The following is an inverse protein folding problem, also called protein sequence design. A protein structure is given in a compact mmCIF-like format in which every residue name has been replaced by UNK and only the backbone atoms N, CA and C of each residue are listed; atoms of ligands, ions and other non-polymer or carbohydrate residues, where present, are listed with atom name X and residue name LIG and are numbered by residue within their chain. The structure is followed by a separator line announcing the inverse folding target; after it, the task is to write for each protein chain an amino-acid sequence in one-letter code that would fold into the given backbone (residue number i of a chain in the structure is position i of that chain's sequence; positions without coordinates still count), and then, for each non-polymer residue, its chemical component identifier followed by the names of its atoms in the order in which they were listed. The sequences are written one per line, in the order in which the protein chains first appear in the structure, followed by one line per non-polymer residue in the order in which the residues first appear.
data_IF_627062506587
#
_entry.id   IF_627062506587
#
_cell.length_a   1.000
_cell.length_b   1.000
_cell.length_c   1.000
_cell.angle_alpha   90.00
_cell.angle_beta   90.00
_cell.angle_gamma   90.00
#
_symmetry.space_group_name_H-M   'P 1'
#
loop_
_entity.id
_entity.type
_entity.pdbx_description
1 polymer ?
#
# COMPACT_ATOMS: atom_id res chain seq x y z
N UNK A 1 24.99 0.68 12.09
CA UNK A 1 24.60 1.00 10.74
C UNK A 1 25.19 2.25 9.37
N UNK A 2 25.74 2.06 8.41
CA UNK A 2 25.74 2.95 7.47
C UNK A 2 24.96 3.25 6.47
N UNK A 3 24.16 4.22 6.90
CA UNK A 3 22.69 5.09 6.22
C UNK A 3 23.48 4.99 4.58
N UNK A 4 24.45 5.00 4.31
CA UNK A 4 24.55 5.95 2.71
C UNK A 4 24.87 4.11 2.22
N UNK A 5 25.60 3.31 2.60
CA UNK A 5 26.36 2.00 2.91
C UNK A 5 24.33 1.00 1.91
N UNK A 6 23.65 1.34 3.01
CA UNK A 6 22.68 0.84 2.94
C UNK A 6 21.56 1.08 2.21
N UNK A 7 21.55 2.95 1.93
CA UNK A 7 20.52 3.29 0.70
C UNK A 7 20.96 2.49 -0.48
N UNK A 8 22.66 2.61 -0.42
CA UNK A 8 23.19 2.20 -1.94
C UNK A 8 22.64 1.02 -2.40
N UNK A 9 22.77 -0.15 -1.06
CA UNK A 9 22.49 -1.72 -1.42
C UNK A 9 20.98 -1.47 -1.71
N UNK A 10 20.07 -1.07 -1.14
CA UNK A 10 18.84 -0.88 -1.55
C UNK A 10 18.15 -0.43 -2.95
N UNK A 11 18.92 0.63 -3.55
CA UNK A 11 18.93 1.25 -4.70
C UNK A 11 19.43 0.31 -5.87
N UNK A 12 20.63 -0.81 -5.82
CA UNK A 12 21.01 -1.90 -6.54
C UNK A 12 20.06 -2.71 -6.53
N UNK A 13 19.76 -3.16 -5.44
CA UNK A 13 18.37 -4.78 -5.20
C UNK A 13 17.23 -3.76 -6.52
N UNK A 14 17.02 -2.87 -6.13
CA UNK A 14 15.67 -2.52 -6.83
C UNK A 14 16.31 -1.95 -8.36
N UNK A 15 17.28 -1.64 -8.63
CA UNK A 15 17.82 -2.11 -9.98
C UNK A 15 17.28 -3.46 -10.56
N UNK A 16 18.18 -4.70 -9.73
CA UNK A 16 17.86 -5.83 -10.31
C UNK A 16 16.75 -6.17 -10.45
N UNK A 17 15.46 -5.77 -9.20
CA UNK A 17 14.81 -5.76 -9.41
C UNK A 17 13.55 -5.94 -10.76
N UNK A 18 13.71 -4.35 -10.99
CA UNK A 18 12.72 -3.71 -12.16
C UNK A 18 13.66 -3.63 -13.23
N UNK A 19 14.92 -4.11 -13.64
CA UNK A 19 15.36 -4.46 -14.85
C UNK A 19 15.15 -6.27 -15.33
N UNK A 20 14.85 -7.15 -14.35
CA UNK A 20 14.13 -8.32 -14.58
C UNK A 20 12.94 -7.86 -15.26
N UNK A 21 13.08 -8.44 -16.60
CA UNK A 21 11.27 -8.01 -17.39
C UNK A 21 10.57 -9.29 -17.14
N UNK A 22 11.05 -10.23 -15.44
CA UNK A 22 9.72 -11.49 -15.23
C UNK A 22 9.21 -10.84 -14.26
N UNK A 23 10.40 -10.09 -13.22
CA UNK A 23 9.85 -9.69 -11.81
C UNK A 23 8.86 -8.01 -12.42
N UNK A 24 9.60 -7.12 -12.96
CA UNK A 24 8.73 -5.81 -12.98
C UNK A 24 7.53 -5.94 -12.78
N UNK A 25 7.06 -6.79 -14.37
CA UNK A 25 5.42 -6.28 -13.94
C UNK A 25 4.82 -7.20 -13.34
N UNK A 26 5.52 -7.89 -12.00
CA UNK A 26 4.82 -8.29 -11.37
C UNK A 26 5.04 -7.45 -9.95
N UNK A 27 5.32 -7.01 -9.77
CA UNK A 27 5.82 -6.13 -8.48
C UNK A 27 5.71 -4.73 -8.52
N UNK A 28 4.84 -4.33 -7.29
CA UNK A 28 4.51 -2.33 -7.30
C UNK A 28 5.61 -2.07 -6.20
N UNK A 29 6.20 -1.36 -6.24
CA UNK A 29 6.92 -0.71 -5.32
C UNK A 29 6.20 0.64 -4.25
N UNK A 30 6.37 -0.10 -2.75
CA UNK A 30 5.32 1.15 -1.70
C UNK A 30 6.31 0.98 -0.46
N UNK A 31 5.46 2.39 0.49
CA UNK A 31 6.09 1.70 1.72
C UNK A 31 6.86 2.75 2.15
N UNK A 32 7.80 2.92 2.73
CA UNK A 32 8.81 4.24 3.74
C UNK A 32 9.61 4.26 2.69
N UNK A 33 10.27 3.22 2.03
CA UNK A 33 11.55 3.44 1.20
C UNK A 33 11.07 4.07 -0.25
N UNK A 34 10.03 3.59 -0.91
CA UNK A 34 9.41 4.54 -2.00
C UNK A 34 9.26 6.09 -1.73
N UNK A 35 8.82 6.46 -0.30
CA UNK A 35 8.08 7.48 -0.07
C UNK A 35 9.63 8.31 0.10
N UNK A 36 10.36 7.80 1.03
CA UNK A 36 11.90 8.44 0.48
C UNK A 36 12.94 8.57 -0.47
N UNK A 37 13.00 7.78 -1.41
CA UNK A 37 13.36 7.64 -2.59
C UNK A 37 12.81 8.69 -4.03
N UNK A 38 11.35 8.55 -4.06
CA UNK A 38 10.33 9.46 -4.90
C UNK A 38 9.61 10.56 -4.08
N UNK A 39 9.51 11.06 -3.22
CA UNK A 39 8.30 11.84 -2.15
C UNK A 39 9.30 12.76 -1.42
N UNK A 40 10.39 12.38 -1.15
CA UNK A 40 11.11 13.12 -0.19
C UNK A 40 10.96 12.83 1.33
N UNK A 41 10.51 11.63 1.30
CA UNK A 41 10.00 11.81 2.92
C UNK A 41 11.24 11.78 3.91
N UNK A 42 11.15 13.00 4.73
CA UNK A 42 12.40 13.26 5.60
C UNK A 42 13.07 12.13 6.30
N UNK A 43 12.19 11.27 6.94
CA UNK A 43 13.10 10.72 7.67
C UNK A 43 14.04 9.30 7.03
N UNK A 44 14.98 8.79 7.56
CA UNK A 44 15.19 7.37 6.98
C UNK A 44 14.63 6.18 7.08
N UNK A 45 14.27 5.07 5.57
CA UNK A 45 13.44 3.78 5.41
C UNK A 45 14.65 2.91 5.57
N UNK A 46 14.72 1.31 5.66
CA UNK A 46 15.09 0.57 6.10
C UNK A 46 14.94 -0.66 5.24
N UNK A 47 13.31 -0.76 5.02
CA UNK A 47 12.78 -1.71 4.56
C UNK A 47 12.30 -1.82 2.70
N UNK A 48 12.56 -2.92 1.85
CA UNK A 48 11.71 -2.75 0.60
C UNK A 48 10.64 -3.66 0.81
N UNK A 49 9.62 -2.85 0.58
CA UNK A 49 8.20 -3.69 0.45
C UNK A 49 7.29 -3.01 -0.63
N UNK A 50 6.79 -4.57 -1.06
CA UNK A 50 6.20 -4.49 -2.15
C UNK A 50 4.87 -5.08 -2.38
N UNK A 51 4.21 -4.74 -3.49
CA UNK A 51 2.80 -5.39 -3.89
C UNK A 51 2.87 -6.61 -4.87
N UNK A 52 3.00 -8.03 -4.70
CA UNK A 52 2.12 -8.89 -5.96
C UNK A 52 1.41 -7.99 -6.83
N UNK A 53 1.31 -7.82 -7.80
CA UNK A 53 0.20 -7.75 -8.72
C UNK A 53 -0.59 -9.04 -9.36
N UNK A 54 0.08 -9.94 -9.29
CA UNK A 54 -0.57 -11.34 -10.10
C UNK A 54 -0.11 -12.41 -8.69
N UNK A 55 -0.90 -12.72 -7.76
CA UNK A 55 -0.74 -13.90 -6.80
C UNK A 55 -0.66 -15.22 -7.36
N UNK A 56 -0.77 -15.60 -8.48
CA UNK A 56 -0.77 -17.00 -9.34
C UNK A 56 0.95 -17.55 -9.01
N UNK A 57 1.65 -16.02 -9.55
CA UNK A 57 3.35 -15.68 -9.67
C UNK A 57 3.79 -15.89 -8.33
N UNK A 58 3.32 -16.16 -6.79
CA UNK A 58 3.69 -15.92 -5.47
C UNK A 58 5.39 -16.23 -5.41
N UNK A 59 5.22 -17.88 -5.67
CA UNK A 59 6.40 -18.58 -5.11
C UNK A 59 7.98 -18.24 -6.38
N UNK A 60 7.17 -18.22 -7.64
CA UNK A 60 8.24 -17.68 -8.57
C UNK A 60 8.52 -16.47 -8.49
N UNK A 61 8.27 -15.61 -8.29
CA UNK A 61 8.96 -14.33 -7.51
C UNK A 61 9.38 -13.93 -6.36
N UNK A 62 9.11 -15.00 -5.72
CA UNK A 62 9.65 -15.00 -4.36
C UNK A 62 11.24 -15.55 -4.51
N UNK A 63 11.27 -16.88 -5.44
CA UNK A 63 12.72 -17.65 -5.53
C UNK A 63 13.31 -16.69 -6.41
N UNK A 64 13.12 -15.71 -7.30
CA UNK A 64 14.06 -14.79 -8.21
C UNK A 64 13.98 -13.90 -7.06
N UNK A 65 13.40 -13.27 -6.17
CA UNK A 65 13.80 -12.21 -5.67
C UNK A 65 15.35 -12.43 -4.33
N UNK A 66 14.68 -14.01 -3.76
CA UNK A 66 15.46 -14.71 -3.26
C UNK A 66 17.18 -15.03 -3.71
N UNK A 67 17.16 -14.63 -5.07
CA UNK A 67 18.17 -15.58 -6.13
C UNK A 67 19.22 -13.74 -5.93
N UNK A 68 18.48 -12.93 -5.96
CA UNK A 68 18.90 -11.19 -6.56
C UNK A 68 19.45 -10.96 -5.30
N UNK A 69 19.14 -11.22 -4.32
CA UNK A 69 19.68 -11.07 -2.41
C UNK A 69 20.69 -11.57 -2.21
N UNK A 70 20.89 -12.95 -2.09
CA UNK A 70 22.03 -13.92 -2.14
C UNK A 70 23.44 -13.54 -3.25
N UNK A 71 23.03 -12.76 -4.19
CA UNK A 71 23.81 -11.96 -4.64
C UNK A 71 25.20 -10.54 -3.66
N UNK A 72 23.91 -9.66 -2.84
CA UNK A 72 24.62 -8.76 -2.19
C UNK A 72 24.60 -9.08 -0.77
N UNK A 73 24.66 -10.71 -0.22
CA UNK A 73 24.87 -11.30 1.09
C UNK A 73 24.48 -12.75 1.31
N UNK A 74 24.50 -12.89 2.54
CA UNK A 74 23.04 -14.37 3.04
C UNK A 74 22.01 -13.88 3.40
N UNK A 75 21.13 -14.42 2.98
CA UNK A 75 19.31 -14.28 3.31
C UNK A 75 19.45 -15.40 4.41
N UNK A 76 18.93 -14.82 5.27
CA UNK A 76 19.76 -14.81 6.68
C UNK A 76 18.05 -15.86 7.25
N UNK A 77 16.85 -15.10 6.45
CA UNK A 77 15.55 -15.28 6.75
C UNK A 77 14.71 -15.47 5.40
N UNK A 78 13.78 -16.16 5.08
CA UNK A 78 13.20 -16.62 3.80
C UNK A 78 11.62 -17.35 4.10
N UNK A 79 10.66 -16.73 4.32
CA UNK A 79 9.52 -17.26 4.95
C UNK A 79 8.39 -16.67 3.53
N UNK A 80 7.36 -18.05 3.62
CA UNK A 80 6.14 -17.67 2.81
C UNK A 80 5.10 -17.75 4.34
N UNK A 81 4.48 -16.11 4.18
CA UNK A 81 3.58 -16.00 4.97
C UNK A 81 2.39 -15.86 4.57
N UNK A 82 1.33 -15.73 5.32
CA UNK A 82 -0.12 -15.61 4.92
C UNK A 82 -0.12 -14.57 4.07
N UNK A 83 0.26 -12.91 4.56
CA UNK A 83 -0.07 -11.96 3.72
C UNK A 83 1.30 -12.06 2.61
N UNK A 84 1.45 -12.67 2.71
CA UNK A 84 2.65 -12.74 1.51
C UNK A 84 4.42 -13.06 1.71
N UNK A 85 5.92 -13.38 0.65
CA UNK A 85 6.67 -13.56 1.17
C UNK A 85 7.23 -12.24 1.87
N UNK A 86 8.27 -12.79 2.69
CA UNK A 86 9.35 -11.94 3.28
C UNK A 86 10.81 -13.06 2.83
N UNK A 87 11.73 -11.99 2.57
CA UNK A 87 13.31 -12.23 2.94
C UNK A 87 14.19 -11.41 3.61
N UNK A 88 15.04 -11.56 4.19
CA UNK A 88 16.10 -10.40 5.55
C UNK A 88 17.26 -10.97 4.78
N UNK A 89 17.99 -10.06 4.39
CA UNK A 89 19.21 -9.89 3.82
C UNK A 89 20.28 -9.51 4.98
N UNK A 90 21.71 -10.23 5.37
CA UNK A 90 22.67 -9.91 6.42
C UNK A 90 23.31 -9.58 5.01
N UNK A 91 23.87 -8.55 5.09
CA UNK A 91 25.06 -7.98 3.96
C UNK A 91 26.59 -7.64 4.86
N UNK A 92 26.44 -7.44 5.90
CA UNK A 92 27.71 -7.25 6.78
C UNK A 92 27.52 -7.42 8.32
N UNK A 93 28.77 -7.41 9.09
CA UNK A 93 29.02 -7.43 10.44
C UNK A 93 28.70 -5.85 11.15
N UNK A 94 27.57 -5.98 12.15
CA UNK A 94 27.53 -4.29 12.74
C UNK A 94 26.59 -3.65 11.62
N UNK A 95 25.83 -4.29 10.50
CA UNK A 95 25.13 -3.49 9.50
C UNK A 95 23.49 -3.79 10.02
N UNK A 96 22.81 -2.95 9.73
CA UNK A 96 20.98 -3.36 9.89
C UNK A 96 20.37 -4.43 8.66
N UNK A 97 20.19 -5.56 8.99
CA UNK A 97 19.30 -6.31 8.30
C UNK A 97 18.57 -5.60 7.58
N UNK A 98 18.30 -5.99 5.78
CA UNK A 98 18.01 -5.16 5.02
C UNK A 98 16.29 -6.22 4.72
N UNK A 99 15.01 -6.08 5.00
CA UNK A 99 13.60 -6.91 4.88
C UNK A 99 13.34 -6.63 3.97
N UNK A 100 13.26 -7.55 2.70
CA UNK A 100 12.07 -7.13 1.67
C UNK A 100 10.80 -8.08 1.76
N UNK A 101 9.87 -7.00 1.93
CA UNK A 101 8.40 -7.96 2.14
C UNK A 101 7.61 -7.93 0.39
N UNK A 102 6.87 -8.75 0.24
CA UNK A 102 6.25 -8.52 -0.70
C UNK A 102 4.81 -9.02 -0.37
N UNK A 103 3.85 -7.83 -0.21
CA UNK A 103 2.43 -8.25 -0.11
C UNK A 103 0.90 -9.16 -1.02
N UNK A 104 0.71 -10.03 -0.53
CA UNK A 104 -0.30 -10.40 -1.39
C UNK A 104 -1.77 -9.76 -1.49
N UNK A 105 -1.82 -8.98 -0.48
CA UNK A 105 -3.56 -8.37 -0.11
C UNK A 105 -4.08 -7.19 -1.12
N UNK A 106 -4.98 -7.37 -1.76
CA UNK A 106 -5.61 -6.59 -2.90
C UNK A 106 -6.52 -5.33 -2.06
N UNK A 107 -6.61 -4.25 -2.47
CA UNK A 107 -7.06 -3.26 -1.31
C UNK A 107 -7.88 -1.84 -2.51
N UNK A 108 -7.59 -2.95 -4.08
CA UNK A 108 -8.24 -1.60 -5.03
C UNK A 108 -7.20 -0.63 -5.19
N UNK A 109 -5.93 -1.09 -5.31
CA UNK A 109 -4.76 -0.16 -5.16
C UNK A 109 -4.48 0.09 -6.79
N UNK A 110 -4.15 1.80 -6.87
CA UNK A 110 -3.73 2.43 -8.28
C UNK A 110 -2.30 2.58 -8.21
N UNK A 111 -1.85 2.66 -9.45
CA UNK A 111 -0.52 2.35 -8.89
C UNK A 111 0.55 3.43 -10.34
N UNK A 112 1.31 3.88 -10.93
CA UNK A 112 2.13 4.41 -11.70
C UNK A 112 3.41 4.01 -11.89
N UNK A 113 3.73 4.88 -13.33
CA UNK A 113 5.02 4.40 -13.44
C UNK A 113 6.15 5.70 -13.42
N UNK A 114 7.09 5.13 -12.21
CA UNK A 114 7.86 6.62 -12.21
C UNK A 114 9.76 6.15 -12.45
N UNK A 115 10.35 7.00 -13.30
CA UNK A 115 11.56 6.71 -13.34
C UNK A 115 12.56 7.21 -12.16
N UNK A 116 13.42 6.44 -11.37
CA UNK A 116 14.38 6.23 -10.73
C UNK A 116 16.41 6.47 -11.34
N UNK A 117 17.29 7.32 -11.16
CA UNK A 117 17.95 6.66 -12.04
C UNK A 117 18.43 6.26 -13.06
N UNK A 118 17.49 6.55 -13.96
CA UNK A 118 17.29 5.71 -15.80
C UNK A 118 16.52 4.52 -15.70
N UNK A 119 15.85 4.04 -14.41
CA UNK A 119 15.03 2.99 -13.97
C UNK A 119 13.68 3.10 -13.66
N UNK A 120 13.09 2.67 -14.52
CA UNK A 120 11.09 2.41 -14.49
C UNK A 120 10.68 1.66 -13.84
N UNK A 121 9.86 1.72 -12.89
CA UNK A 121 9.51 1.45 -11.64
C UNK A 121 8.28 1.42 -11.13
N UNK A 122 6.93 0.19 -11.13
CA UNK A 122 5.46 0.47 -11.06
C UNK A 122 5.46 0.43 -9.32
N UNK A 123 5.08 1.76 -8.91
CA UNK A 123 4.51 2.22 -7.46
C UNK A 123 3.37 2.54 -7.37
N UNK A 124 3.27 2.09 -6.10
CA UNK A 124 1.55 2.57 -5.59
C UNK A 124 1.68 4.30 -5.94
N UNK A 125 0.31 4.65 -6.08
CA UNK A 125 -0.19 6.22 -5.98
C UNK A 125 0.12 6.82 -4.53
N UNK A 126 1.00 7.73 -4.76
CA UNK A 126 0.54 8.60 -2.82
C UNK A 126 -0.66 8.27 -2.02
N UNK A 127 -1.72 8.64 -3.10
CA UNK A 127 -3.61 8.96 -2.02
C UNK A 127 -3.37 7.45 -1.18
N UNK A 128 -3.11 5.96 -2.19
CA UNK A 128 -2.85 4.84 -1.63
C UNK A 128 -2.26 4.69 -0.93
N UNK A 129 -1.36 4.76 -1.09
CA UNK A 129 -0.03 4.55 0.29
C UNK A 129 -0.50 5.61 1.64
N UNK A 130 -1.46 6.54 1.14
CA UNK A 130 -1.55 7.63 2.66
C UNK A 130 -2.65 6.65 3.60
N UNK A 131 -3.64 5.97 2.38
CA UNK A 131 -4.75 5.26 3.22
C UNK A 131 -3.97 4.08 3.82
N UNK A 132 -3.18 3.49 3.07
CA UNK A 132 -2.44 2.21 4.26
C UNK A 132 -1.94 2.96 5.04
N UNK A 133 -1.17 3.61 5.41
CA UNK A 133 -0.50 4.48 6.54
C UNK A 133 -1.45 4.95 7.56
N UNK A 134 -2.57 5.65 7.03
CA UNK A 134 -3.48 5.81 7.59
C UNK A 134 -4.31 4.25 8.71
N UNK A 135 -4.43 3.57 7.97
CA UNK A 135 -4.84 2.26 8.26
C UNK A 135 -3.98 1.55 9.12
N UNK A 136 -2.73 1.90 8.99
CA UNK A 136 -1.68 0.99 9.86
C UNK A 136 -1.53 1.72 11.33
N UNK A 137 -1.75 2.76 11.70
CA UNK A 137 -2.01 3.42 12.97
C UNK A 137 -3.12 2.71 13.86
N UNK A 138 -3.99 1.78 13.56
CA UNK A 138 -4.72 1.37 14.54
C UNK A 138 -5.09 -0.67 14.09
N UNK A 139 -4.64 -0.54 12.89
CA UNK A 139 -4.70 -1.83 12.74
C UNK A 139 -4.15 -2.84 13.07
N UNK A 140 -2.63 -2.41 13.72
CA UNK A 140 -1.52 -2.79 14.04
C UNK A 140 -1.40 -3.34 15.84
N UNK A 141 -0.87 -4.10 16.65
CA UNK A 141 -0.97 -4.20 17.89
C UNK A 141 -0.78 -3.10 18.60
N UNK A 142 -0.54 -2.17 18.46
CA UNK A 142 -0.12 -0.96 18.61
C UNK A 142 0.43 0.25 18.14
N UNK A 143 0.52 1.33 17.93
CA UNK A 143 0.53 2.49 17.23
C UNK A 143 2.32 3.11 17.33
N UNK A 144 3.10 2.60 15.98
CA UNK A 144 4.08 2.85 16.23
C UNK A 144 4.70 4.45 15.55
N UNK A 145 6.04 5.06 15.85
CA UNK A 145 6.44 6.55 15.90
C UNK A 145 6.16 6.96 14.40
N UNK A 146 7.21 5.42 13.57
CA UNK A 146 7.16 5.41 11.91
C UNK A 146 5.61 5.82 11.59
N UNK A 147 4.69 5.48 11.68
CA UNK A 147 2.94 5.28 11.24
C UNK A 147 2.51 6.70 11.47
N UNK A 148 3.12 7.35 12.60
CA UNK A 148 2.39 8.53 12.88
C UNK A 148 3.24 9.41 12.11
N UNK A 149 4.84 9.40 11.66
CA UNK A 149 5.40 10.43 11.46
C UNK A 149 5.31 10.11 9.73
N UNK A 150 5.14 9.54 9.05
CA UNK A 150 4.45 8.69 8.05
C UNK A 150 2.78 9.85 7.31
N UNK A 151 2.12 9.56 8.76
CA UNK A 151 0.54 10.23 8.33
C UNK A 151 0.70 11.55 8.42
N UNK A 152 1.68 12.21 9.14
CA UNK A 152 2.34 13.41 9.21
C UNK A 152 2.76 14.00 8.22
N UNK A 153 3.31 13.60 7.63
CA UNK A 153 4.22 13.75 6.13
C UNK A 153 3.11 14.31 5.02
N UNK A 154 1.98 13.02 5.05
CA UNK A 154 0.89 12.81 3.98
C UNK A 154 0.09 14.34 4.48
N UNK A 155 -0.69 14.30 5.55
CA UNK A 155 -1.17 15.68 6.41
C UNK A 155 -0.45 16.96 6.01
N UNK A 156 0.36 16.58 6.25
CA UNK A 156 1.41 18.60 6.09
C UNK A 156 1.71 18.80 4.76
N UNK A 157 1.59 17.70 3.16
CA UNK A 157 1.52 17.91 2.23
C UNK A 157 0.90 18.17 1.44
N UNK A 158 -0.80 17.62 2.26
CA UNK A 158 -2.06 18.04 1.58
C UNK A 158 -2.01 16.96 0.82
N UNK A 159 -1.54 15.66 0.77
CA UNK A 159 -1.96 14.40 0.33
C UNK A 159 -3.25 13.92 0.61
N UNK A 160 -4.07 13.71 -1.08
CA UNK A 160 -5.50 13.58 -1.18
C UNK A 160 -5.50 11.98 -0.87
N UNK A 161 -6.12 11.25 0.02
CA UNK A 161 -6.85 10.10 0.33
C UNK A 161 -7.43 9.65 -0.50
N UNK A 162 -7.55 8.06 -0.38
CA UNK A 162 -8.02 7.04 -1.51
C UNK A 162 -8.59 6.81 0.10
N UNK A 163 -10.18 7.04 -0.22
CA UNK A 163 -10.90 6.70 0.86
C UNK A 163 -11.77 5.31 1.26
N UNK A 164 -11.96 4.90 -0.04
CA UNK A 164 -12.29 3.40 -0.70
C UNK A 164 -11.64 2.71 0.20
N UNK A 165 -9.77 2.70 0.40
CA UNK A 165 -9.25 1.82 0.80
C UNK A 165 -9.50 1.95 2.46
N UNK A 166 -9.33 3.28 3.04
CA UNK A 166 -9.45 3.25 4.61
C UNK A 166 -11.30 2.48 4.28
N UNK A 167 -12.09 2.75 3.92
CA UNK A 167 -13.27 2.16 4.43
C UNK A 167 -13.60 0.56 4.24
N UNK A 168 -13.15 0.45 3.04
CA UNK A 168 -12.74 -1.06 2.79
C UNK A 168 -12.32 -2.08 4.07
N UNK A 169 -10.77 -1.31 4.21
CA UNK A 169 -9.91 -1.61 5.27
C UNK A 169 -10.59 -2.00 6.79
N UNK A 170 -11.16 -0.32 7.08
CA UNK A 170 -11.55 -0.59 8.51
C UNK A 170 -12.75 -0.81 8.68
N UNK A 171 -13.61 -0.80 7.94
CA UNK A 171 -15.44 -1.62 7.94
C UNK A 171 -15.54 -0.54 8.39
N UNK A 172 -15.70 0.88 8.31
CA UNK A 172 -16.62 2.44 8.82
C UNK A 172 -16.03 3.52 8.22
N UNK A 173 -16.68 4.22 7.90
CA UNK A 173 -16.77 5.89 7.87
C UNK A 173 -15.66 6.53 8.08
N UNK A 174 -15.14 7.34 6.31
CA UNK A 174 -13.31 7.84 6.77
C UNK A 174 -13.64 8.86 7.86
N UNK A 175 -14.66 9.44 8.56
CA UNK A 175 -14.44 10.51 9.05
C UNK A 175 -14.48 9.80 10.77
N UNK A 176 -15.67 8.84 10.86
CA UNK A 176 -15.55 7.97 11.55
C UNK A 176 -14.21 7.23 12.64
N UNK A 177 -13.22 6.97 10.94
CA UNK A 177 -12.06 6.50 11.48
C UNK A 177 -10.88 7.32 11.77
N UNK A 178 -11.02 8.66 11.29
CA UNK A 178 -10.08 10.13 11.52
C UNK A 178 -10.56 10.16 13.11
N UNK A 179 -11.53 9.96 13.86
CA UNK A 179 -11.84 10.03 15.02
C UNK A 179 -10.84 9.69 15.92
N UNK A 180 -11.23 8.18 15.72
CA UNK A 180 -10.66 6.90 16.18
C UNK A 180 -9.27 6.96 16.63
N UNK A 181 -8.53 7.59 14.97
CA UNK A 181 -7.11 7.84 15.46
C UNK A 181 -6.64 8.97 16.05
N UNK A 182 -7.45 9.98 16.24
CA UNK A 182 -7.09 11.28 17.08
C UNK A 182 -7.40 10.98 18.60
N UNK A 183 -8.19 10.37 18.75
CA UNK A 183 -8.51 9.38 20.43
C UNK A 183 -7.18 8.74 20.65
N UNK A 184 -6.99 7.82 20.10
CA UNK A 184 -5.60 6.68 19.94
C UNK A 184 -4.26 7.70 20.04
N UNK A 185 -3.98 8.65 19.22
CA UNK A 185 -3.03 9.45 19.22
C UNK A 185 -2.87 10.55 20.05
N UNK A 186 -4.02 11.09 21.31
CA UNK A 186 -4.14 11.95 22.33
C UNK A 186 -3.16 10.68 23.61
N UNK A 187 -3.30 9.32 23.50
CA UNK A 187 -2.65 8.47 24.69
C UNK A 187 -1.25 7.75 24.11
N UNK A 188 -0.74 8.16 22.73
CA UNK A 188 0.37 8.09 22.80
C UNK A 188 1.35 9.27 21.93
N UNK A 189 2.30 9.49 23.10
CA UNK A 189 2.76 10.82 23.56
C UNK A 189 4.60 10.38 22.26
N UNK A 190 4.91 12.31 22.50
CA UNK A 190 5.78 12.51 21.66
C UNK A 190 7.34 11.87 22.25
N UNK A 191 7.69 11.46 23.50
CA UNK A 191 8.68 10.69 23.84
C UNK A 191 8.36 9.32 23.22
N UNK A 192 7.16 8.51 23.01
CA UNK A 192 6.79 7.17 22.54
C UNK A 192 7.47 7.43 21.03
N UNK A 193 6.73 8.18 20.09
CA UNK A 193 6.77 8.12 18.86
C UNK A 193 8.93 8.66 18.95
N UNK A 194 9.49 9.71 19.37
CA UNK A 194 10.54 9.71 19.34
C UNK A 194 11.11 8.18 19.78
N UNK A 195 11.08 7.54 20.31
CA UNK A 195 11.97 5.82 20.96
C UNK A 195 11.89 5.43 19.57
N UNK A 196 10.76 5.58 18.71
CA UNK A 196 10.57 4.39 17.76
C UNK A 196 11.70 4.75 16.27
N UNK A 197 11.36 6.18 16.28
CA UNK A 197 12.30 6.82 14.90
C UNK A 197 13.17 7.59 15.36
N UNK A 198 13.44 7.72 16.62
CA UNK A 198 14.85 9.01 16.60
C UNK A 198 16.02 8.33 15.66
N UNK A 199 16.34 7.28 15.37
CA UNK A 199 17.51 7.27 14.97
C UNK A 199 17.38 7.07 13.05
N UNK A 200 16.31 7.10 12.83
CA UNK A 200 16.26 7.07 11.69
C UNK A 200 16.02 8.58 10.97
N UNK A 201 15.86 9.75 12.50
CA UNK A 201 16.06 10.91 11.80
C UNK A 201 16.68 12.00 12.13
N UNK A 202 17.20 13.12 11.01
CA UNK A 202 17.82 14.00 11.50
C UNK A 202 17.99 14.66 12.86
N UNK A 203 18.90 15.23 13.34
CA UNK A 203 18.71 16.11 14.75
C UNK A 203 18.29 17.03 14.31
N UNK A 204 18.04 17.93 13.07
CA UNK A 204 17.01 18.86 12.97
C UNK A 204 15.11 18.43 13.11
N UNK A 205 15.37 17.27 12.88
CA UNK A 205 13.48 17.01 12.95
C UNK A 205 13.45 16.40 14.52
N UNK A 206 14.45 16.10 15.36
CA UNK A 206 14.53 15.32 16.34
C UNK A 206 13.62 16.46 16.98
N UNK A 207 13.83 17.72 17.44
CA UNK A 207 12.98 18.46 18.00
C UNK A 207 11.77 18.98 17.97
N UNK A 208 11.43 18.72 16.43
CA UNK A 208 10.21 18.44 16.15
C UNK A 208 9.38 17.42 17.12
N UNK A 209 9.69 16.13 16.28
CA UNK A 209 9.11 14.87 16.92
C UNK A 209 9.55 14.76 18.24
N UNK A 210 10.24 15.35 19.04
CA UNK A 210 10.35 15.84 21.02
C UNK A 210 8.62 16.50 21.43
N UNK A 211 8.90 17.82 20.47
CA UNK A 211 7.69 18.49 21.57
C UNK A 211 6.77 18.96 20.60
N UNK A 212 6.17 18.55 18.95
CA UNK A 212 5.09 19.10 18.62
C UNK A 212 4.57 17.99 17.63
N UNK A 213 4.76 16.99 17.31
CA UNK A 213 4.51 15.48 16.30
C UNK A 213 3.12 15.23 16.70
N UNK A 214 2.73 14.78 17.86
CA UNK A 214 1.54 14.43 18.42
C UNK A 214 0.47 15.89 18.02
N UNK A 215 0.86 16.89 18.66
CA UNK A 215 -0.15 17.55 18.52
C UNK A 215 -0.21 18.02 17.08
N UNK A 216 0.69 18.40 16.01
CA UNK A 216 0.36 18.46 15.18
C UNK A 216 0.00 17.62 14.25
N UNK A 217 -0.07 16.45 14.25
CA UNK A 217 -0.59 15.31 13.91
C UNK A 217 -2.34 14.99 13.84
N UNK A 218 -2.33 15.44 15.27
CA UNK A 218 -4.24 15.49 15.55
C UNK A 218 -4.80 16.68 15.22
N UNK A 219 -3.83 17.68 14.96
CA UNK A 219 -4.69 19.11 14.61
C UNK A 219 -4.88 19.24 12.99
N UNK A 220 -4.38 18.03 12.24
CA UNK A 220 -4.36 17.99 11.09
C UNK A 220 -4.99 16.95 10.75
N UNK A 221 -5.21 16.13 11.32
CA UNK A 221 -6.41 14.70 11.34
C UNK A 221 -7.67 15.46 11.76
N UNK A 222 -7.17 16.30 12.92
CA UNK A 222 -8.72 17.07 12.94
C UNK A 222 -9.35 17.88 11.43
N UNK A 223 -8.71 19.07 11.08
CA UNK A 223 -8.88 19.06 10.00
C UNK A 223 -9.30 19.13 8.69
N UNK A 224 -8.48 17.63 8.24
CA UNK A 224 -8.92 16.63 7.48
C UNK A 224 -10.34 15.51 7.58
N UNK A 225 -10.67 15.33 9.07
CA UNK A 225 -12.22 15.09 9.24
C UNK A 225 -13.11 16.06 8.84
N UNK A 226 -12.83 17.58 9.19
CA UNK A 226 -13.65 17.97 9.03
C UNK A 226 -13.95 18.49 7.48
N UNK A 227 -12.72 18.52 6.86
CA UNK A 227 -12.27 19.49 5.11
C UNK A 227 -11.73 18.46 4.60
N UNK A 228 -12.21 16.68 3.87
CA UNK A 228 -11.00 15.54 3.87
C UNK A 228 -10.70 16.38 2.44
N UNK A 229 -9.44 15.85 2.17
CA UNK A 229 -9.15 15.62 0.51
C UNK A 229 -8.77 14.21 0.28
N UNK A 230 -10.31 13.93 -0.95
CA UNK A 230 -10.79 13.11 -1.47
C UNK A 230 -9.57 12.73 -2.90
N UNK A 231 -9.08 11.75 -3.23
CA UNK A 231 -8.59 11.46 -4.14
C UNK A 231 -9.47 10.95 -5.02
N UNK A 232 -9.28 11.62 -6.01
CA UNK A 232 -10.77 11.02 -7.73
C UNK A 232 -9.75 10.37 -8.52
N UNK A 233 -10.10 9.28 -8.38
CA UNK A 233 -10.01 8.17 -9.39
C UNK A 233 -11.58 7.87 -10.14
N UNK A 234 -10.98 7.43 -11.52
CA UNK A 234 -12.34 6.90 -12.81
C UNK A 234 -13.18 6.17 -11.79
N UNK A 235 -12.87 4.76 -11.39
CA UNK A 235 -13.79 3.90 -10.21
C UNK A 235 -14.26 4.60 -9.41
N UNK A 236 -14.13 5.77 -8.42
CA UNK A 236 -14.47 6.47 -7.40
C UNK A 236 -15.97 6.90 -7.35
N UNK A 237 -15.75 7.00 -8.84
CA UNK A 237 -17.69 7.53 -8.90
C UNK A 237 -18.37 6.32 -9.37
N UNK A 238 -18.26 5.04 -9.41
CA UNK A 238 -19.07 4.30 -9.84
C UNK A 238 -19.67 4.07 -8.21
N UNK A 239 -21.26 3.52 -8.20
CA UNK A 239 -22.32 3.82 -7.42
C UNK A 239 -21.94 1.91 -7.29
N UNK A 240 -21.62 1.06 -6.55
CA UNK A 240 -21.83 -0.54 -6.93
C UNK A 240 -22.77 -0.61 -5.64
N UNK A 241 -23.92 -0.75 -6.05
CA UNK A 241 -25.10 -1.14 -4.94
C UNK A 241 -25.11 -2.40 -4.64
N UNK A 242 -24.79 -3.46 -5.48
CA UNK A 242 -24.66 -4.95 -5.13
C UNK A 242 -23.54 -5.66 -6.05
N UNK A 243 -23.05 -6.54 -5.33
CA UNK A 243 -21.99 -7.16 -5.97
C UNK A 243 -21.87 -8.73 -5.58
N UNK A 244 -21.77 -9.77 -6.54
CA UNK A 244 -21.40 -11.07 -6.00
C UNK A 244 -20.21 -11.35 -6.91
N UNK A 245 -19.75 -12.56 -5.98
CA UNK A 245 -18.29 -13.56 -6.44
C UNK A 245 -19.04 -14.82 -6.41
N UNK A 246 -18.86 -15.55 -7.87
CA UNK A 246 -19.87 -16.69 -7.78
C UNK A 246 -18.39 -17.84 -8.70
N UNK A 247 -18.77 -18.89 -8.43
CA UNK A 247 -18.27 -20.08 -9.05
C UNK A 247 -19.02 -20.00 -10.61
N UNK A 248 -18.45 -20.79 -11.13
CA UNK A 248 -19.12 -20.82 -12.58
C UNK A 248 -18.46 -21.90 -12.47
N UNK A 249 -18.17 -22.59 -12.70
CA UNK A 249 -17.49 -24.59 -12.69
C UNK A 249 -16.05 -24.64 -13.13
N UNK A 250 -15.09 -25.67 -13.44
CA UNK A 250 -14.41 -25.90 -13.27
C UNK A 250 -12.85 -24.89 -12.56
N UNK A 251 -13.52 -24.46 -11.20
CA UNK A 251 -12.59 -23.60 -10.08
C UNK A 251 -12.64 -22.29 -10.52
N UNK A 252 -13.07 -21.69 -11.84
CA UNK A 252 -13.78 -20.52 -12.15
C UNK A 252 -13.84 -19.82 -11.57
N UNK A 253 -14.17 -17.94 -11.17
CA UNK A 253 -15.02 -17.47 -10.53
C UNK A 253 -15.17 -16.49 -11.52
N UNK A 254 -16.11 -15.95 -11.54
CA UNK A 254 -16.82 -14.46 -11.68
C UNK A 254 -17.23 -13.47 -10.88
N UNK A 255 -17.58 -12.51 -10.94
CA UNK A 255 -18.12 -11.36 -10.58
C UNK A 255 -19.37 -10.14 -11.39
N UNK A 256 -20.45 -10.57 -11.06
CA UNK A 256 -21.84 -10.05 -11.08
C UNK A 256 -21.91 -8.45 -10.84
N UNK A 257 -22.79 -7.58 -10.99
CA UNK A 257 -22.91 -6.60 -10.11
C UNK A 257 -23.92 -5.62 -10.55
N UNK A 258 -24.94 -4.96 -10.07
CA UNK A 258 -25.36 -3.35 -9.45
C UNK A 258 -25.17 -2.22 -9.67
N UNK A 259 -24.73 -1.41 -10.59
CA UNK A 259 -23.76 -0.03 -10.72
C UNK A 259 -24.89 0.71 -11.42
N UNK A 260 -25.16 1.95 -10.46
CA UNK A 260 -26.17 2.90 -10.65
C UNK A 260 -27.21 2.45 -11.59
N UNK A 261 -28.13 1.89 -10.41
CA UNK A 261 -29.22 1.22 -10.94
C UNK A 261 -28.99 0.51 -12.37
N UNK A 262 -27.95 -0.41 -13.01
CA UNK A 262 -27.95 -1.06 -14.06
C UNK A 262 -26.86 -1.84 -14.07
N UNK A 263 -27.72 -3.46 -14.24
CA UNK A 263 -27.39 -4.96 -14.08
C UNK A 263 -26.47 -4.95 -14.89
N UNK A 264 -24.60 -5.03 -14.58
CA UNK A 264 -23.74 -5.95 -15.14
C UNK A 264 -23.36 -7.53 -15.40
N UNK A 265 -23.81 -8.34 -16.49
CA UNK A 265 -23.56 -9.95 -16.46
C UNK A 265 -22.00 -9.87 -15.71
N UNK A 266 -22.25 -11.10 -15.40
CA UNK A 266 -21.46 -12.01 -14.79
C UNK A 266 -19.76 -12.07 -16.01
N UNK A 267 -18.61 -11.58 -15.09
CA UNK A 267 -17.52 -11.67 -15.97
C UNK A 267 -16.20 -12.34 -15.29
N UNK A 268 -15.72 -12.93 -15.74
CA UNK A 268 -14.54 -14.28 -15.24
C UNK A 268 -13.54 -12.79 -14.79
N UNK A 269 -13.09 -13.80 -13.60
CA UNK A 269 -12.27 -13.00 -12.96
C UNK A 269 -10.35 -13.54 -12.98
N UNK A 270 -9.74 -13.09 -13.22
CA UNK A 270 -8.53 -13.42 -13.24
C UNK A 270 -7.82 -14.64 -11.99
N UNK A 271 -7.06 -15.42 -11.96
CA UNK A 271 -6.86 -16.02 -11.70
C UNK A 271 -6.62 -15.58 -10.33
N UNK A 272 -5.47 -15.02 -10.09
CA UNK A 272 -5.00 -13.97 -8.61
C UNK A 272 -6.47 -13.35 -8.09
N UNK A 273 -6.90 -12.78 -8.46
CA UNK A 273 -8.45 -12.65 -7.62
C UNK A 273 -9.43 -13.62 -7.09
N UNK A 274 -9.66 -14.47 -8.12
CA UNK A 274 -10.24 -15.59 -7.93
C UNK A 274 -9.57 -16.19 -6.40
N UNK A 275 -8.24 -16.38 -6.28
CA UNK A 275 -7.41 -16.90 -5.33
C UNK A 275 -7.54 -15.90 -4.02
N UNK A 276 -7.81 -14.70 -3.89
CA UNK A 276 -7.76 -13.80 -3.13
C UNK A 276 -9.26 -14.27 -2.31
N UNK A 277 -10.21 -14.26 -3.54
CA UNK A 277 -11.48 -14.23 -2.92
C UNK A 277 -11.52 -15.48 -2.01
N UNK A 278 -10.75 -16.90 -2.32
CA UNK A 278 -10.90 -18.23 -1.81
C UNK A 278 -10.36 -17.93 -0.51
N UNK A 279 -9.51 -17.54 0.02
CA UNK A 279 -9.29 -16.84 1.53
C UNK A 279 -9.21 -16.25 2.13
N UNK A 280 -10.57 -15.43 2.00
CA UNK A 280 -11.56 -14.15 2.72
C UNK A 280 -12.67 -15.73 3.61
N UNK A 281 -12.62 -15.38 4.77
CA UNK A 281 -13.39 -16.45 5.32
C UNK A 281 -14.66 -15.88 6.58
N UNK A 282 -15.14 -14.63 5.98
CA UNK A 282 -16.29 -14.07 6.37
C UNK A 282 -17.25 -13.15 5.37
N UNK A 283 -18.27 -13.90 5.25
CA UNK A 283 -19.57 -13.03 4.40
C UNK A 283 -19.21 -11.53 4.16
N UNK A 284 -18.80 -10.58 5.35
CA UNK A 284 -18.89 -9.03 5.18
C UNK A 284 -17.45 -9.06 4.63
N UNK A 285 -16.15 -9.77 4.44
CA UNK A 285 -15.12 -9.47 3.59
C UNK A 285 -15.50 -9.70 2.36
N UNK A 286 -16.16 -11.14 1.84
CA UNK A 286 -16.66 -11.84 0.90
C UNK A 286 -17.34 -10.40 0.05
N UNK A 287 -18.66 -9.80 0.62
CA UNK A 287 -19.27 -8.64 -0.03
C UNK A 287 -18.32 -7.23 -0.67
N UNK A 288 -17.77 -6.81 0.56
CA UNK A 288 -17.05 -5.88 0.33
C UNK A 288 -15.50 -5.96 -1.02
N UNK A 289 -15.46 -7.66 -0.71
CA UNK A 289 -14.22 -8.07 -2.31
C UNK A 289 -15.55 -7.96 -3.35
N UNK A 290 -16.18 -7.98 -3.65
CA UNK A 290 -17.16 -8.43 -4.41
C UNK A 290 -17.42 -7.16 -5.19
N UNK A 291 -17.97 -6.03 -4.14
CA UNK A 291 -17.89 -4.61 -4.38
C UNK A 291 -16.08 -4.25 -5.40
N UNK A 292 -15.60 -4.11 -4.58
CA UNK A 292 -13.90 -4.11 -5.17
C UNK A 292 -13.98 -4.53 -6.51
N UNK A 293 -13.92 -5.69 -6.74
CA UNK A 293 -13.84 -6.67 -8.11
C UNK A 293 -15.06 -6.02 -9.30
N UNK A 294 -16.09 -5.39 -8.74
CA UNK A 294 -17.20 -5.09 -9.30
C UNK A 294 -16.65 -3.57 -10.07
N UNK A 295 -16.16 -2.68 -9.24
CA UNK A 295 -15.32 -1.51 -9.82
C UNK A 295 -13.92 -1.75 -10.32
N UNK A 296 -13.20 -2.66 -10.26
CA UNK A 296 -11.93 -3.33 -11.12
C UNK A 296 -12.58 -3.99 -12.33
N UNK A 297 -13.78 -4.78 -12.38
CA UNK A 297 -13.63 -5.60 -13.93
C UNK A 297 -14.89 -4.49 -14.81
N UNK A 298 -15.64 -3.84 -14.04
CA UNK A 298 -16.92 -3.13 -14.68
C UNK A 298 -16.51 -1.70 -15.54
N UNK A 299 -15.01 -1.07 -14.74
CA UNK A 299 -14.83 0.55 -15.11
C UNK A 299 -14.98 0.89 -16.71
N UNK A 300 -13.90 -0.30 -17.67
CA UNK A 300 -14.76 0.60 -18.65
C UNK A 300 -15.90 0.47 -19.38
N UNK A 301 -16.45 -0.60 -19.16
CA UNK A 301 -17.85 -0.46 -19.39
C UNK A 301 -18.73 0.85 -19.22
N UNK A 302 -18.48 1.06 -17.39
CA UNK A 302 -19.44 1.79 -17.02
C UNK A 302 -18.62 3.47 -17.22
N UNK A 303 -17.68 3.19 -18.01
CA UNK A 303 -17.12 4.42 -18.55
C UNK A 303 -17.42 4.96 -19.94
N UNK A 304 -18.05 4.24 -20.42
CA UNK A 304 -18.39 3.71 -22.44
C UNK A 304 -19.98 4.33 -21.77
N UNK A 305 -20.47 3.82 -20.97
CA UNK A 305 -22.29 3.60 -20.68
C UNK A 305 -22.36 5.58 -19.89
N UNK A 306 -21.54 6.01 -19.66
CA UNK A 306 -21.88 7.34 -18.82
C UNK A 306 -20.90 8.71 -19.56
N UNK A 307 -20.72 8.14 -20.46
CA UNK A 307 -20.05 9.22 -21.74
C UNK A 307 -18.46 9.42 -21.15
N UNK A 308 -17.92 9.25 -20.39
CA UNK A 308 -16.71 9.50 -20.05
C UNK A 308 -15.58 8.11 -20.92
N UNK A 309 -15.88 9.40 -22.39
CA UNK A 309 -15.04 8.96 -23.33
C UNK A 309 -13.41 8.99 -22.64
N UNK A 310 -12.42 8.03 -22.67
CA UNK A 310 -10.91 8.42 -22.02
C UNK A 310 -10.50 9.65 -22.84
N UNK A 311 -9.97 10.89 -22.10
CA UNK A 311 -9.43 11.54 -22.09
C UNK A 311 -7.89 10.77 -22.39
N UNK A 312 -7.76 9.93 -23.04
CA UNK A 312 -5.99 9.32 -23.60
C UNK A 312 -5.95 10.37 -24.84
N UNK A 313 -5.65 11.47 -24.72
CA UNK A 313 -4.84 12.28 -26.13
C UNK A 313 -3.57 12.69 -25.65
N UNK A 314 -2.78 12.11 -26.35
CA UNK A 314 -1.38 12.47 -26.86
C UNK A 314 -0.34 12.64 -25.97
#
# INVERSE_FOLDING_TARGET
MDINKHKFLMLRILKDIFTDTRLAPLLAFKGGTSLMFFYGLPRFSTDLDFNLLDRTKEQAVFDKVAAILSKYGTVADSNMKFNGPIAVLDYGVGERKLKVEISNREYGNHYEMKNLSGIDMTLMQKPDMFAHKLCALLDRKGITGRDVYDCYFFLSNNTPINQDIVEYRMGKPLADYLQDCIEALRKYSDKAIMSDIGELLTEKDKDFVRTKMQTETISLLGFFKDYPLIAEYPDSKMHVEAAAVYEQGDGKFAVRATIDSREYPGKEMAGSDAQAFKELGKESEQEAFGKLMAKKYFIKEWNMNNGHRDSVKK
#
